data_IF_388182765782
#
_entry.id   IF_388182765782
#
_cell.length_a   1.000
_cell.length_b   1.000
_cell.length_c   1.000
_cell.angle_alpha   90.00
_cell.angle_beta   90.00
_cell.angle_gamma   90.00
#
_symmetry.space_group_name_H-M   'P 1'
#
loop_
_entity.id
_entity.type
_entity.pdbx_description
1 polymer ?
#
# COMPACT_ATOMS: atom_id res chain seq x y z
N UNK A 1 7.07 -6.95 -39.99
CA UNK A 1 8.68 -7.27 -40.03
C UNK A 1 8.85 -7.89 -38.56
N UNK A 2 8.10 -9.25 -38.47
CA UNK A 2 7.66 -9.94 -36.91
C UNK A 2 8.69 -10.89 -36.36
N UNK A 3 9.62 -11.16 -37.29
CA UNK A 3 10.19 -12.96 -37.55
C UNK A 3 11.79 -12.36 -36.55
N UNK A 4 11.99 -11.57 -36.68
CA UNK A 4 13.62 -11.13 -36.20
C UNK A 4 13.80 -10.71 -34.72
N UNK A 5 12.76 -10.30 -34.06
CA UNK A 5 12.37 -10.03 -32.56
C UNK A 5 12.40 -11.45 -31.93
N UNK A 6 11.52 -11.99 -32.44
CA UNK A 6 11.68 -13.28 -31.57
C UNK A 6 12.94 -14.15 -31.33
N UNK A 7 13.32 -14.17 -32.54
CA UNK A 7 15.12 -15.21 -32.74
C UNK A 7 16.24 -14.46 -31.80
N UNK A 8 16.03 -13.16 -31.76
CA UNK A 8 17.11 -12.58 -30.48
C UNK A 8 16.45 -12.61 -29.31
N UNK A 9 15.09 -12.86 -29.02
CA UNK A 9 14.81 -13.15 -27.46
C UNK A 9 14.81 -14.51 -27.13
N UNK A 10 14.95 -15.35 -28.14
CA UNK A 10 15.31 -17.08 -27.80
C UNK A 10 16.65 -17.15 -27.37
N UNK A 11 18.01 -16.41 -28.28
CA UNK A 11 19.20 -16.75 -27.12
C UNK A 11 19.59 -15.74 -25.90
N UNK A 12 18.39 -15.40 -25.02
CA UNK A 12 18.59 -15.24 -24.00
C UNK A 12 18.34 -16.20 -22.88
N UNK A 13 17.70 -17.20 -23.40
CA UNK A 13 16.95 -18.28 -22.47
C UNK A 13 17.69 -19.21 -22.11
N UNK A 14 18.79 -19.37 -22.96
CA UNK A 14 19.51 -20.59 -22.45
C UNK A 14 20.75 -20.78 -21.70
N UNK A 15 20.97 -21.77 -20.78
CA UNK A 15 21.70 -21.85 -19.53
C UNK A 15 22.65 -21.54 -19.18
N UNK A 16 23.11 -20.83 -18.42
CA UNK A 16 24.57 -21.27 -17.80
C UNK A 16 25.79 -20.68 -17.86
N UNK A 17 26.37 -19.39 -17.89
CA UNK A 17 27.40 -18.94 -17.13
C UNK A 17 27.62 -17.60 -16.94
N UNK A 18 28.01 -17.42 -15.30
CA UNK A 18 28.51 -16.62 -14.49
C UNK A 18 29.75 -15.57 -15.19
N UNK A 19 28.84 -14.57 -16.05
CA UNK A 19 30.23 -13.48 -16.04
C UNK A 19 29.24 -11.89 -16.35
N UNK A 20 29.35 -10.96 -15.96
CA UNK A 20 28.73 -9.47 -15.85
C UNK A 20 30.07 -9.26 -17.23
N UNK A 21 29.32 -9.40 -18.17
CA UNK A 21 29.57 -7.99 -18.72
C UNK A 21 28.85 -7.05 -19.76
N UNK A 22 28.03 -5.66 -19.42
CA UNK A 22 27.35 -5.44 -20.33
C UNK A 22 27.09 -3.41 -19.89
N UNK A 23 27.11 -3.36 -18.84
CA UNK A 23 26.94 -2.52 -18.38
C UNK A 23 28.30 -1.05 -18.15
N UNK A 24 29.12 -1.46 -18.55
CA UNK A 24 30.29 -0.60 -18.43
C UNK A 24 30.90 -0.03 -19.78
N UNK A 25 30.82 -0.96 -20.53
CA UNK A 25 30.77 -0.77 -21.94
C UNK A 25 29.73 0.57 -22.90
N UNK A 26 28.16 0.31 -22.33
CA UNK A 26 27.79 1.65 -22.72
C UNK A 26 27.56 2.51 -21.97
N UNK A 27 27.86 2.97 -20.66
CA UNK A 27 28.51 3.52 -19.84
C UNK A 27 29.74 4.78 -20.72
N UNK A 28 30.44 4.38 -21.17
CA UNK A 28 31.85 4.37 -21.94
C UNK A 28 31.43 5.40 -22.92
N UNK A 29 30.51 4.91 -24.31
CA UNK A 29 29.88 5.21 -24.82
C UNK A 29 29.58 6.95 -25.28
N UNK A 30 28.70 7.40 -23.67
CA UNK A 30 27.78 8.21 -23.47
C UNK A 30 28.91 9.58 -23.21
N UNK A 31 30.29 9.34 -23.28
CA UNK A 31 31.01 10.49 -22.93
C UNK A 31 31.82 11.37 -24.00
N UNK A 32 31.15 10.98 -25.58
CA UNK A 32 32.04 11.87 -26.59
C UNK A 32 31.46 12.31 -27.35
N UNK A 33 30.19 12.58 -27.41
CA UNK A 33 29.12 13.24 -28.60
C UNK A 33 28.95 14.12 -27.63
N UNK A 34 29.21 16.01 -28.03
CA UNK A 34 28.55 16.86 -27.78
C UNK A 34 27.04 17.36 -28.42
N UNK A 35 26.27 17.37 -27.13
CA UNK A 35 24.67 17.32 -27.45
C UNK A 35 24.13 18.27 -28.43
N UNK A 36 23.74 17.45 -29.72
CA UNK A 36 22.27 18.39 -30.32
C UNK A 36 21.29 18.13 -29.19
N UNK A 37 21.21 19.09 -28.68
CA UNK A 37 19.89 19.42 -28.43
C UNK A 37 18.76 18.72 -28.79
N UNK A 38 17.68 17.65 -28.40
CA UNK A 38 16.35 18.26 -29.32
C UNK A 38 15.68 18.76 -29.12
N UNK A 39 15.08 19.84 -30.64
CA UNK A 39 14.49 20.96 -30.96
C UNK A 39 13.48 21.37 -29.87
N UNK A 40 13.45 22.36 -29.18
CA UNK A 40 12.23 22.56 -28.33
C UNK A 40 10.72 22.38 -28.82
N UNK A 41 10.50 22.32 -29.82
CA UNK A 41 9.46 22.23 -31.08
C UNK A 41 8.81 20.48 -30.72
N UNK A 42 9.96 19.46 -29.94
CA UNK A 42 9.61 18.23 -29.98
C UNK A 42 9.16 18.22 -28.75
N UNK A 43 9.67 18.87 -27.78
CA UNK A 43 9.10 18.75 -26.20
C UNK A 43 7.98 19.41 -26.26
N UNK A 44 7.93 20.50 -26.76
CA UNK A 44 6.09 21.28 -26.87
C UNK A 44 5.07 20.17 -27.21
N UNK A 45 5.37 19.50 -27.63
CA UNK A 45 4.34 18.83 -28.53
C UNK A 45 4.35 17.63 -27.57
N UNK A 46 4.75 17.17 -26.39
CA UNK A 46 4.91 16.63 -25.21
C UNK A 46 3.82 17.82 -24.06
N UNK A 47 3.88 18.70 -24.17
CA UNK A 47 3.82 19.84 -23.24
C UNK A 47 4.54 20.42 -22.28
N UNK A 48 6.10 20.12 -23.11
CA UNK A 48 6.90 20.45 -21.62
C UNK A 48 7.29 21.99 -21.84
N UNK A 49 7.93 22.71 -21.40
CA UNK A 49 8.75 24.24 -21.77
C UNK A 49 9.82 23.72 -21.58
N UNK A 50 11.06 24.52 -21.54
CA UNK A 50 12.24 24.44 -20.68
C UNK A 50 12.27 25.95 -20.07
N UNK A 51 12.79 25.44 -18.42
CA UNK A 51 12.78 26.35 -17.60
C UNK A 51 14.14 26.78 -17.01
N UNK A 52 14.81 27.45 -16.72
CA UNK A 52 15.68 27.85 -16.33
C UNK A 52 15.70 28.38 -15.02
N UNK A 53 16.87 28.40 -14.35
CA UNK A 53 16.61 28.08 -12.72
C UNK A 53 18.18 28.26 -11.91
N UNK A 54 18.39 28.38 -10.42
CA UNK A 54 19.52 28.41 -10.39
C UNK A 54 19.91 26.90 -10.23
N UNK A 55 20.84 26.56 -11.09
CA UNK A 55 21.33 25.17 -11.64
C UNK A 55 21.46 24.74 -13.04
N UNK A 56 20.76 25.72 -13.99
CA UNK A 56 20.83 25.41 -15.26
C UNK A 56 19.71 25.59 -15.74
N UNK A 57 18.95 24.35 -16.45
CA UNK A 57 17.88 24.18 -17.11
C UNK A 57 17.26 22.83 -17.20
N UNK A 58 16.08 22.59 -16.79
CA UNK A 58 15.36 21.43 -17.46
C UNK A 58 13.88 21.82 -17.97
N UNK A 59 12.97 20.44 -18.55
CA UNK A 59 12.08 20.70 -19.01
C UNK A 59 11.26 20.84 -17.84
N UNK A 60 9.83 21.54 -17.96
CA UNK A 60 8.89 21.51 -17.32
C UNK A 60 7.62 21.48 -17.60
N UNK A 61 6.24 20.61 -17.32
CA UNK A 61 5.14 20.38 -17.78
C UNK A 61 3.85 20.42 -16.68
N UNK A 62 2.97 21.16 -16.94
CA UNK A 62 1.85 21.32 -15.68
C UNK A 62 0.75 21.00 -16.85
N UNK A 63 -0.08 20.66 -15.82
CA UNK A 63 -1.50 20.05 -16.13
C UNK A 63 -2.40 20.22 -15.21
N UNK A 64 -3.09 21.31 -15.38
CA UNK A 64 -4.87 21.32 -14.47
C UNK A 64 -5.67 20.64 -14.33
N UNK A 65 -6.24 20.33 -13.66
CA UNK A 65 -7.73 19.07 -13.44
C UNK A 65 -8.48 20.31 -12.87
N UNK A 66 -9.68 20.79 -13.51
CA UNK A 66 -10.83 21.21 -12.86
C UNK A 66 -11.13 20.66 -11.50
N UNK A 67 -12.14 21.14 -11.33
CA UNK A 67 -12.76 20.69 -9.76
C UNK A 67 -13.85 19.58 -10.08
N UNK A 68 -14.33 19.68 -11.32
CA UNK A 68 -15.13 18.52 -11.80
C UNK A 68 -14.79 17.78 -12.33
N UNK A 69 -13.14 17.44 -12.44
CA UNK A 69 -12.65 16.29 -13.01
C UNK A 69 -13.06 15.02 -12.30
N UNK A 70 -13.24 14.04 -13.20
CA UNK A 70 -12.89 12.71 -12.63
C UNK A 70 -11.80 12.07 -12.94
N UNK A 71 -11.46 10.97 -11.90
CA UNK A 71 -10.52 9.90 -11.91
C UNK A 71 -10.89 9.04 -11.06
N UNK A 72 -11.63 7.73 -12.18
CA UNK A 72 -12.09 6.45 -11.31
C UNK A 72 -13.51 7.35 -10.84
N UNK A 73 -13.98 6.77 -9.65
CA UNK A 73 -14.78 6.73 -8.63
C UNK A 73 -14.88 8.14 -8.22
N UNK A 74 -13.83 8.84 -8.32
CA UNK A 74 -13.79 10.59 -7.50
C UNK A 74 -13.46 11.58 -8.14
N UNK A 75 -14.49 12.72 -7.84
CA UNK A 75 -13.66 14.21 -8.61
C UNK A 75 -13.04 14.47 -8.10
N UNK A 76 -12.54 15.75 -8.54
CA UNK A 76 -11.48 16.46 -7.40
C UNK A 76 -11.83 17.22 -6.43
N UNK A 77 -13.11 17.55 -6.63
CA UNK A 77 -14.09 18.28 -5.47
C UNK A 77 -14.03 17.61 -4.48
N UNK A 78 -14.24 16.80 -3.96
CA UNK A 78 -14.92 15.78 -3.42
C UNK A 78 -13.11 15.72 -2.13
N UNK A 79 -12.02 16.17 -2.76
CA UNK A 79 -10.57 16.67 -1.97
C UNK A 79 -10.50 17.71 -0.87
N UNK A 80 -11.32 18.77 -1.07
CA UNK A 80 -11.79 19.44 -0.21
C UNK A 80 -12.06 18.74 1.56
N UNK A 81 -13.38 18.17 1.30
CA UNK A 81 -13.82 17.69 2.18
C UNK A 81 -13.12 16.36 3.14
N UNK A 82 -12.20 15.50 2.17
CA UNK A 82 -11.89 14.44 2.34
C UNK A 82 -10.08 14.68 3.15
N UNK A 83 -9.96 15.65 2.53
CA UNK A 83 -8.37 15.97 2.78
C UNK A 83 -8.25 16.22 4.15
N UNK A 84 -9.00 17.56 4.68
CA UNK A 84 -8.73 17.67 6.46
C UNK A 84 -8.90 16.31 7.03
N UNK A 85 -9.99 14.91 6.67
CA UNK A 85 -9.75 14.11 7.55
C UNK A 85 -8.67 13.62 7.86
N UNK A 86 -7.92 13.37 7.07
CA UNK A 86 -6.46 13.31 6.60
C UNK A 86 -5.50 13.24 8.10
N UNK A 87 -6.20 14.62 8.82
CA UNK A 87 -5.45 14.97 10.05
C UNK A 87 -5.55 13.88 10.87
N UNK A 88 -6.64 12.92 11.07
CA UNK A 88 -6.56 11.55 11.78
C UNK A 88 -5.61 9.98 11.39
N UNK A 89 -5.19 10.73 10.46
CA UNK A 89 -3.79 9.74 9.73
C UNK A 89 -2.46 10.13 10.31
N UNK A 90 -2.59 11.31 11.09
CA UNK A 90 -1.03 11.71 11.22
C UNK A 90 -0.60 11.31 12.69
N UNK A 91 0.41 10.55 12.54
CA UNK A 91 0.90 10.19 13.67
C UNK A 91 1.44 10.64 15.04
N UNK A 92 1.83 12.26 14.57
CA UNK A 92 1.86 13.84 15.62
C UNK A 92 0.53 14.25 15.68
N UNK A 93 -0.84 13.67 15.31
CA UNK A 93 -1.85 14.49 15.54
C UNK A 93 -2.08 15.87 15.09
N UNK A 94 -1.37 16.31 14.04
CA UNK A 94 -1.16 17.22 13.11
C UNK A 94 -2.35 17.81 12.92
N UNK A 95 -2.78 19.49 12.77
CA UNK A 95 -3.98 19.39 11.47
C UNK A 95 -3.35 19.47 10.48
N UNK A 96 -4.34 18.74 9.31
CA UNK A 96 -3.92 18.48 7.71
C UNK A 96 -4.80 19.51 7.47
N UNK A 97 -4.01 20.39 6.60
CA UNK A 97 -4.68 21.22 5.29
C UNK A 97 -4.58 20.52 3.89
N UNK A 98 -5.58 20.49 3.27
CA UNK A 98 -5.62 19.82 1.77
C UNK A 98 -4.60 20.74 1.04
N UNK A 99 -4.47 22.15 1.12
CA UNK A 99 -3.86 23.11 0.35
C UNK A 99 -2.31 22.87 0.67
N UNK A 100 -1.66 22.47 1.96
CA UNK A 100 -0.44 21.98 2.38
C UNK A 100 -0.06 20.61 2.17
N UNK A 101 -0.52 19.69 1.15
CA UNK A 101 -0.28 18.56 0.96
C UNK A 101 -0.18 18.16 -0.75
N UNK A 102 1.50 17.91 -0.78
CA UNK A 102 2.51 17.80 -1.77
C UNK A 102 2.32 16.00 -2.31
N UNK A 103 1.49 16.12 -3.12
CA UNK A 103 1.87 14.51 -4.09
C UNK A 103 3.10 14.30 -4.93
N UNK A 104 3.79 13.55 -4.71
CA UNK A 104 5.01 12.99 -5.35
C UNK A 104 5.26 11.62 -5.91
N UNK A 105 5.68 11.39 -6.73
CA UNK A 105 6.31 10.13 -7.43
C UNK A 105 7.19 10.42 -8.71
N UNK A 106 7.90 9.67 -8.48
CA UNK A 106 9.43 9.75 -9.31
C UNK A 106 10.01 8.46 -10.25
N UNK A 107 10.14 8.99 -11.42
CA UNK A 107 10.42 7.99 -12.60
C UNK A 107 12.26 8.08 -12.23
N UNK A 108 12.94 6.94 -12.29
CA UNK A 108 14.08 6.61 -12.52
C UNK A 108 15.37 5.66 -13.13
N UNK A 109 16.17 6.12 -12.85
CA UNK A 109 17.12 5.70 -13.92
C UNK A 109 17.33 4.11 -13.71
N UNK A 110 16.97 3.37 -12.57
CA UNK A 110 17.12 2.00 -12.32
C UNK A 110 15.87 1.89 -11.00
N UNK A 111 16.07 0.71 -10.61
CA UNK A 111 15.14 0.30 -9.68
C UNK A 111 15.40 -0.16 -8.33
N UNK A 112 16.80 0.43 -7.79
CA UNK A 112 17.40 0.32 -6.48
C UNK A 112 17.63 2.03 -6.18
N UNK A 113 18.50 2.28 -4.92
CA UNK A 113 18.43 3.20 -3.95
C UNK A 113 19.87 3.52 -4.39
N UNK A 114 20.94 2.89 -5.12
CA UNK A 114 22.45 2.43 -4.98
C UNK A 114 22.45 4.55 -5.48
N UNK A 115 23.83 4.66 -5.83
CA UNK A 115 24.42 6.32 -5.87
C UNK A 115 24.27 6.88 -7.35
N UNK A 116 23.98 4.99 -8.22
CA UNK A 116 23.91 5.56 -9.69
C UNK A 116 22.44 5.81 -10.43
N UNK A 117 21.54 5.51 -9.59
CA UNK A 117 20.07 5.85 -9.18
C UNK A 117 19.73 7.19 -9.39
N UNK A 118 19.15 7.81 -10.65
CA UNK A 118 19.05 9.20 -10.53
C UNK A 118 17.23 9.21 -11.17
N UNK A 119 16.28 10.14 -10.50
CA UNK A 119 14.72 10.66 -10.70
C UNK A 119 15.32 11.39 -12.03
N UNK A 120 15.20 11.13 -13.04
CA UNK A 120 14.89 11.42 -14.32
C UNK A 120 13.56 12.28 -15.06
N UNK A 121 12.45 11.92 -14.20
CA UNK A 121 11.34 12.31 -14.42
C UNK A 121 10.70 12.98 -12.13
N UNK A 122 10.06 13.95 -12.51
CA UNK A 122 9.81 14.38 -10.44
C UNK A 122 8.62 15.08 -11.54
N UNK A 123 6.94 14.06 -10.60
CA UNK A 123 6.04 14.38 -10.76
C UNK A 123 5.80 15.25 -9.48
N UNK A 124 4.81 16.44 -9.53
CA UNK A 124 4.60 16.52 -7.87
C UNK A 124 2.95 17.03 -8.44
N UNK A 125 2.09 16.96 -7.73
CA UNK A 125 0.55 17.49 -7.20
C UNK A 125 0.43 18.01 -5.92
N UNK A 126 -0.57 19.49 -6.37
CA UNK A 126 -1.25 20.12 -5.41
C UNK A 126 -2.37 20.50 -5.65
N UNK A 127 -3.00 20.55 -4.47
CA UNK A 127 -4.50 20.90 -4.53
C UNK A 127 -4.79 22.48 -3.99
N UNK A 128 -5.75 22.95 -4.75
CA UNK A 128 -6.46 24.29 -4.08
C UNK A 128 -7.75 24.51 -4.86
N UNK A 129 -8.51 25.77 -4.11
CA UNK A 129 -9.74 25.63 -4.18
C UNK A 129 -10.39 25.27 -5.80
N UNK A 130 -9.72 25.66 -6.07
CA UNK A 130 -9.62 25.92 -7.67
C UNK A 130 -9.34 24.75 -9.28
N UNK A 131 -9.02 23.42 -8.47
CA UNK A 131 -8.75 22.34 -8.82
C UNK A 131 -7.12 21.98 -8.32
N UNK A 132 -6.71 21.30 -9.25
CA UNK A 132 -5.81 19.59 -8.64
C UNK A 132 -4.17 20.02 -9.92
N UNK A 133 -3.34 20.54 -9.64
CA UNK A 133 -1.81 20.89 -10.66
C UNK A 133 -1.05 19.82 -10.34
N UNK A 134 -1.00 19.10 -11.80
CA UNK A 134 0.31 18.41 -11.65
C UNK A 134 0.82 18.96 -12.50
N UNK A 135 2.79 18.93 -11.77
CA UNK A 135 3.76 19.52 -12.58
C UNK A 135 5.08 18.02 -12.55
N UNK A 136 5.47 18.48 -13.71
CA UNK A 136 6.26 17.61 -13.67
C UNK A 136 7.78 18.32 -14.57
N UNK A 137 9.01 17.82 -14.10
CA UNK A 137 10.25 18.46 -14.14
C UNK A 137 10.83 17.37 -14.87
N UNK A 138 10.78 16.97 -15.88
CA UNK A 138 11.78 16.47 -16.75
C UNK A 138 13.60 16.72 -16.79
N UNK A 139 14.14 15.68 -17.18
CA UNK A 139 15.67 16.06 -17.52
C UNK A 139 16.15 15.87 -18.78
N UNK A 140 16.86 16.37 -19.53
CA UNK A 140 17.39 15.66 -21.40
C UNK A 140 18.46 14.58 -20.77
N UNK A 141 19.57 15.42 -19.88
CA UNK A 141 20.71 14.55 -19.36
C UNK A 141 20.45 14.62 -17.98
N UNK A 142 21.55 13.56 -17.34
CA UNK A 142 21.84 14.05 -15.83
C UNK A 142 22.64 15.26 -15.55
N UNK A 143 22.91 16.20 -16.38
CA UNK A 143 23.84 17.05 -16.60
C UNK A 143 22.87 18.20 -15.48
N UNK A 144 21.32 18.72 -15.77
CA UNK A 144 20.26 19.07 -15.82
C UNK A 144 19.50 18.43 -13.67
N UNK A 145 20.11 18.00 -13.69
CA UNK A 145 19.39 17.40 -11.91
C UNK A 145 19.46 18.51 -10.97
N UNK A 146 20.73 19.46 -10.90
CA UNK A 146 20.55 20.40 -10.08
C UNK A 146 19.84 21.08 -10.79
N UNK A 147 19.46 21.51 -11.85
CA UNK A 147 17.83 22.46 -12.02
C UNK A 147 16.83 21.95 -11.41
N UNK A 148 16.54 20.50 -11.59
CA UNK A 148 15.35 20.01 -11.22
C UNK A 148 14.87 19.76 -10.04
N UNK A 149 15.91 19.38 -9.02
CA UNK A 149 15.88 19.43 -7.31
C UNK A 149 15.85 21.03 -7.12
N UNK A 150 16.59 21.94 -7.78
CA UNK A 150 16.34 23.35 -7.20
C UNK A 150 14.38 23.80 -7.67
N UNK A 151 14.09 22.91 -8.26
CA UNK A 151 12.55 23.76 -8.83
C UNK A 151 12.31 22.48 -7.82
N UNK A 152 12.09 21.75 -7.36
CA UNK A 152 11.47 21.04 -6.28
C UNK A 152 11.69 21.79 -4.82
N UNK A 153 13.02 22.07 -4.45
CA UNK A 153 13.20 23.19 -3.24
C UNK A 153 12.72 24.37 -3.11
N UNK A 154 11.98 25.40 -4.70
CA UNK A 154 11.30 25.89 -4.71
C UNK A 154 10.37 26.01 -4.06
N UNK A 155 9.27 25.01 -3.91
CA UNK A 155 8.12 24.63 -3.82
C UNK A 155 7.61 23.88 -2.95
N UNK A 156 8.67 23.21 -2.21
CA UNK A 156 8.35 22.23 -1.25
C UNK A 156 8.16 23.02 0.25
N UNK A 157 8.75 24.13 0.98
CA UNK A 157 8.42 25.01 2.01
C UNK A 157 7.20 25.08 1.84
N UNK A 158 6.39 25.02 0.73
CA UNK A 158 4.61 25.37 0.96
C UNK A 158 3.95 24.88 1.51
N UNK A 159 4.77 23.16 1.32
CA UNK A 159 3.93 21.82 2.21
C UNK A 159 4.30 21.71 3.26
N UNK A 160 3.33 21.14 4.49
CA UNK A 160 3.79 20.50 5.52
C UNK A 160 3.92 18.56 5.70
N UNK A 161 3.02 18.58 4.67
CA UNK A 161 3.09 16.44 4.89
C UNK A 161 3.71 16.44 2.88
N UNK A 162 4.24 15.10 2.43
CA UNK A 162 4.50 14.29 1.47
C UNK A 162 3.04 13.44 1.65
N UNK A 163 2.38 13.47 0.11
CA UNK A 163 1.55 12.33 -0.06
C UNK A 163 2.19 11.19 -1.31
N UNK A 164 2.34 10.23 -1.30
CA UNK A 164 2.95 8.89 -1.92
C UNK A 164 2.75 7.91 -1.24
N UNK A 165 2.72 6.89 -2.56
CA UNK A 165 2.46 5.48 -2.78
C UNK A 165 4.13 4.37 -2.56
N UNK A 166 4.54 3.91 -1.55
CA UNK A 166 5.88 3.60 -1.54
C UNK A 166 6.94 4.83 -1.19
N UNK A 167 6.05 5.63 -1.21
CA UNK A 167 7.83 6.76 -1.31
C UNK A 167 8.25 6.95 -0.31
N UNK A 168 7.49 6.55 1.16
CA UNK A 168 8.64 6.76 2.38
C UNK A 168 9.72 6.25 1.92
N UNK A 169 9.73 4.88 1.86
CA UNK A 169 10.71 3.97 1.78
C UNK A 169 11.71 4.10 0.27
N UNK A 170 11.17 4.62 -0.91
CA UNK A 170 11.59 4.96 -2.32
C UNK A 170 11.26 5.86 -2.74
N UNK A 171 10.79 7.05 -3.11
CA UNK A 171 11.01 8.56 -3.64
C UNK A 171 11.86 9.04 -3.16
N UNK A 172 11.45 9.26 -1.88
CA UNK A 172 11.89 10.60 -0.68
C UNK A 172 13.49 10.34 -0.69
N UNK A 173 13.80 9.20 -0.36
CA UNK A 173 15.41 8.52 0.19
C UNK A 173 16.31 9.12 -0.35
N UNK A 174 15.54 8.47 -2.28
CA UNK A 174 16.12 8.69 -2.96
C UNK A 174 16.38 10.23 -3.29
N UNK A 175 15.16 11.14 -3.78
CA UNK A 175 15.16 12.55 -3.47
C UNK A 175 16.49 13.09 -2.55
N UNK A 176 16.61 13.33 -1.61
CA UNK A 176 17.61 12.60 -0.23
C UNK A 176 18.90 13.00 -0.66
N UNK A 177 19.30 11.82 -1.11
CA UNK A 177 20.74 11.21 -1.71
C UNK A 177 20.67 12.44 -2.52
N UNK A 178 20.23 12.25 -3.47
CA UNK A 178 20.54 13.40 -4.85
C UNK A 178 20.89 14.55 -4.46
N UNK A 179 19.98 15.54 -3.39
CA UNK A 179 20.36 16.75 -2.94
C UNK A 179 22.07 16.75 -2.45
N UNK A 180 22.32 15.84 -1.42
CA UNK A 180 23.58 15.44 -1.07
C UNK A 180 24.89 15.44 -1.98
N UNK A 181 24.14 14.45 -2.94
CA UNK A 181 25.16 14.50 -4.41
C UNK A 181 25.61 15.88 -5.65
N UNK A 182 24.78 16.59 -5.19
CA UNK A 182 24.61 17.58 -5.99
C UNK A 182 25.20 18.78 -4.96
N UNK A 183 25.78 18.83 -3.93
CA UNK A 183 25.95 19.31 -2.54
C UNK A 183 24.92 20.97 -2.62
N UNK A 184 23.65 20.37 -2.60
CA UNK A 184 22.67 21.17 -1.93
C UNK A 184 22.24 21.07 -0.95
N UNK A 185 21.11 22.27 -0.08
CA UNK A 185 20.49 21.59 1.04
C UNK A 185 19.72 21.06 1.11
N UNK A 186 19.85 20.20 1.46
CA UNK A 186 19.12 18.84 1.95
C UNK A 186 17.43 19.47 2.86
N UNK A 187 16.07 19.43 2.32
CA UNK A 187 15.14 19.62 3.04
C UNK A 187 14.84 18.87 4.22
N UNK A 188 14.54 19.58 4.70
CA UNK A 188 13.84 19.21 5.77
C UNK A 188 12.59 18.01 5.80
N UNK A 189 12.78 17.00 6.79
CA UNK A 189 11.79 15.85 6.52
C UNK A 189 10.24 16.42 6.38
N UNK A 190 9.34 16.62 5.55
CA UNK A 190 7.92 16.58 6.07
C UNK A 190 7.66 15.56 6.64
N UNK A 191 6.08 15.71 6.73
CA UNK A 191 4.90 14.61 7.10
C UNK A 191 5.11 13.59 6.04
N UNK A 192 4.50 12.87 5.94
CA UNK A 192 4.50 11.75 5.37
C UNK A 192 3.00 10.43 5.09
N UNK A 193 2.11 10.80 4.07
CA UNK A 193 0.83 9.91 3.61
C UNK A 193 1.52 9.34 2.84
N UNK A 194 2.10 8.06 3.29
CA UNK A 194 2.54 6.88 2.52
C UNK A 194 1.17 5.95 2.16
N UNK A 195 0.68 5.63 1.25
CA UNK A 195 -0.48 5.11 0.86
C UNK A 195 -0.65 3.68 0.90
N UNK A 196 0.76 3.13 0.57
CA UNK A 196 1.17 1.84 0.80
C UNK A 196 0.55 0.71 1.54
N UNK A 197 0.68 1.79 2.94
CA UNK A 197 0.53 1.09 4.36
C UNK A 197 -0.87 0.54 4.95
N UNK A 198 -1.39 1.43 4.36
CA UNK A 198 -3.19 1.43 4.54
C UNK A 198 -3.61 0.92 3.43
N UNK A 199 -3.25 0.77 2.45
CA UNK A 199 -3.51 0.20 1.36
C UNK A 199 -3.11 -1.48 1.74
N UNK A 200 -2.27 -1.88 2.15
CA UNK A 200 -1.75 -3.01 2.58
C UNK A 200 -2.77 -3.49 3.89
N UNK A 201 -3.13 -2.58 4.74
CA UNK A 201 -4.00 -3.41 6.02
C UNK A 201 -5.04 -3.27 5.70
N UNK A 202 -5.84 -2.88 4.57
CA UNK A 202 -6.83 -2.94 4.04
C UNK A 202 -7.50 -4.04 3.00
N UNK A 203 -6.30 -4.39 2.35
CA UNK A 203 -6.77 -4.98 0.88
C UNK A 203 -5.66 -6.34 0.65
N UNK A 204 -4.53 -6.40 1.46
CA UNK A 204 -3.93 -7.51 1.54
C UNK A 204 -4.26 -9.05 1.07
N UNK A 205 -5.45 -9.36 1.61
CA UNK A 205 -6.16 -10.42 1.85
C UNK A 205 -7.23 -10.56 0.67
N UNK A 206 -7.94 -9.56 -0.37
CA UNK A 206 -8.78 -9.01 -0.53
C UNK A 206 -8.79 -8.85 -2.24
N UNK A 207 -7.26 -8.70 -2.61
CA UNK A 207 -6.79 -8.57 -3.33
C UNK A 207 -5.12 -9.29 -4.15
N UNK A 208 -5.18 -9.68 -5.21
CA UNK A 208 -3.97 -10.55 -5.72
C UNK A 208 -2.55 -9.44 -5.33
N UNK A 209 -2.61 -8.26 -5.94
CA UNK A 209 -1.84 -7.50 -5.09
C UNK A 209 -2.02 -5.99 -4.73
N UNK A 210 -1.47 -5.38 -4.37
CA UNK A 210 -1.21 -4.18 -3.63
C UNK A 210 -0.42 -3.67 -4.30
N UNK A 211 -0.39 -3.09 -5.91
CA UNK A 211 0.57 -2.04 -6.39
C UNK A 211 -0.40 -1.44 -6.53
N UNK A 212 0.15 -0.24 -7.45
CA UNK A 212 -0.58 1.10 -7.42
C UNK A 212 -1.53 0.91 -8.26
N UNK A 213 -1.29 0.04 -9.68
CA UNK A 213 -2.06 -0.03 -11.02
C UNK A 213 -3.42 -1.24 -10.74
N UNK A 214 -2.87 -2.19 -9.21
CA UNK A 214 -3.95 -2.86 -9.51
C UNK A 214 -4.77 -2.83 -8.30
N UNK A 215 -4.39 -1.35 -7.51
CA UNK A 215 -5.39 -0.36 -6.29
C UNK A 215 -6.56 0.01 -7.18
N UNK A 216 -5.60 1.07 -8.09
CA UNK A 216 -6.48 1.72 -9.28
C UNK A 216 -8.01 1.10 -10.21
N UNK A 217 -7.72 -0.04 -10.22
CA UNK A 217 -8.46 -1.04 -10.82
C UNK A 217 -9.69 -1.97 -10.04
N UNK A 218 -8.98 -2.02 -8.73
CA UNK A 218 -9.90 -3.18 -8.08
C UNK A 218 -10.72 -2.11 -6.99
N UNK A 219 -10.15 -0.89 -6.85
CA UNK A 219 -10.33 -0.09 -5.83
C UNK A 219 -10.97 1.36 -5.85
N UNK A 220 -10.39 2.12 -7.10
CA UNK A 220 -10.89 3.71 -7.20
C UNK A 220 -11.75 3.59 -9.12
N UNK A 221 -11.41 2.55 -9.69
CA UNK A 221 -12.45 2.55 -10.95
C UNK A 221 -11.33 3.19 -12.10
N UNK A 222 -10.08 3.01 -11.82
CA UNK A 222 -8.93 3.36 -12.71
C UNK A 222 -8.53 2.77 -13.31
N UNK A 223 -8.93 2.37 -15.02
CA UNK A 223 -8.48 1.43 -16.17
C UNK A 223 -7.52 1.65 -17.01
N UNK A 224 -6.11 1.87 -16.92
CA UNK A 224 -4.97 1.97 -18.02
C UNK A 224 -4.92 1.57 -19.61
N UNK A 225 -5.63 2.56 -20.32
CA UNK A 225 -5.43 1.57 -21.46
C UNK A 225 -3.81 2.22 -22.19
N UNK A 226 -3.03 1.28 -22.60
CA UNK A 226 -1.82 1.39 -23.08
C UNK A 226 -1.29 1.79 -22.68
N UNK A 227 -1.06 1.42 -21.14
CA UNK A 227 0.04 2.03 -19.82
C UNK A 227 1.25 1.44 -20.51
N UNK A 228 2.47 1.86 -20.31
CA UNK A 228 3.86 1.73 -20.39
C UNK A 228 4.24 0.94 -18.82
N UNK A 229 4.57 -0.16 -18.89
CA UNK A 229 5.02 -1.03 -17.29
C UNK A 229 5.99 0.02 -17.14
N UNK A 230 5.90 0.64 -15.41
CA UNK A 230 6.68 1.44 -15.16
C UNK A 230 8.23 0.57 -14.83
N UNK A 231 8.27 -0.45 -14.90
CA UNK A 231 9.86 -1.24 -15.10
C UNK A 231 10.99 -1.12 -16.62
N UNK A 232 9.63 -0.42 -17.20
CA UNK A 232 10.79 -0.19 -18.81
C UNK A 232 10.91 1.26 -18.56
N UNK A 233 10.56 2.46 -17.86
CA UNK A 233 10.71 3.77 -17.56
C UNK A 233 12.58 3.92 -17.49
N UNK A 234 13.15 2.96 -16.87
CA UNK A 234 14.78 3.26 -17.02
C UNK A 234 14.97 3.10 -18.59
N UNK A 235 14.59 2.04 -19.04
CA UNK A 235 15.29 1.56 -20.79
C UNK A 235 14.71 2.16 -21.53
N UNK A 236 13.66 2.85 -21.46
CA UNK A 236 12.84 4.12 -22.13
C UNK A 236 13.65 5.40 -22.28
N UNK A 237 14.40 5.44 -20.95
CA UNK A 237 15.22 6.98 -20.76
C UNK A 237 16.56 6.62 -21.70
N UNK A 238 17.15 6.08 -21.33
CA UNK A 238 18.30 5.16 -22.25
C UNK A 238 18.04 5.06 -23.73
N UNK A 239 16.56 4.74 -23.95
CA UNK A 239 16.85 4.81 -25.61
C UNK A 239 16.40 6.39 -25.74
N UNK A 240 15.80 6.92 -24.72
CA UNK A 240 15.91 8.12 -25.57
C UNK A 240 17.23 9.39 -25.39
N UNK A 241 17.96 9.31 -24.18
CA UNK A 241 19.39 9.14 -24.39
C UNK A 241 20.16 8.93 -26.05
N UNK A 242 20.30 8.20 -26.39
CA UNK A 242 20.91 7.59 -27.41
C UNK A 242 19.94 8.02 -28.61
N UNK A 243 18.76 7.77 -28.86
CA UNK A 243 18.28 7.89 -30.20
C UNK A 243 17.95 10.19 -30.19
N UNK A 244 17.64 10.81 -29.61
CA UNK A 244 17.21 12.04 -28.82
C UNK A 244 15.83 11.68 -29.26
N UNK A 245 15.07 10.93 -29.46
CA UNK A 245 13.86 11.18 -29.81
C UNK A 245 13.01 10.98 -28.59
N UNK A 246 12.57 12.37 -28.36
CA UNK A 246 11.47 12.37 -27.20
C UNK A 246 10.09 11.82 -26.72
N UNK A 247 9.40 11.16 -28.18
CA UNK A 247 7.75 10.20 -28.47
C UNK A 247 8.55 9.16 -27.43
N UNK A 248 9.23 8.70 -27.39
CA UNK A 248 9.59 7.21 -26.86
C UNK A 248 9.20 7.22 -25.12
N UNK A 249 9.15 8.63 -24.67
CA UNK A 249 9.20 8.74 -23.00
C UNK A 249 7.50 9.25 -22.73
N UNK A 250 6.67 9.73 -24.01
CA UNK A 250 5.26 10.01 -24.09
C UNK A 250 4.99 8.96 -22.81
N UNK A 251 4.30 7.72 -23.10
CA UNK A 251 4.00 6.75 -22.02
C UNK A 251 4.58 7.31 -20.70
N UNK A 252 5.92 6.99 -20.20
CA UNK A 252 6.42 7.19 -19.12
C UNK A 252 5.89 8.83 -18.36
N UNK A 253 5.67 9.90 -19.17
CA UNK A 253 5.32 10.94 -18.81
C UNK A 253 3.31 10.72 -18.19
N UNK A 254 2.61 10.24 -19.35
CA UNK A 254 1.52 9.79 -18.83
C UNK A 254 1.20 8.84 -17.36
N UNK A 255 1.99 8.20 -17.56
CA UNK A 255 2.06 7.68 -15.97
C UNK A 255 2.33 7.81 -14.71
N UNK A 256 3.30 8.29 -15.16
CA UNK A 256 3.95 9.49 -14.04
C UNK A 256 2.86 10.37 -13.38
N UNK A 257 2.14 11.18 -14.56
CA UNK A 257 0.79 11.95 -14.27
C UNK A 257 0.01 11.28 -13.75
N UNK A 258 -0.48 9.99 -14.36
CA UNK A 258 -1.76 9.16 -13.95
C UNK A 258 -1.53 8.72 -12.52
N UNK A 259 -0.18 8.51 -12.27
CA UNK A 259 0.24 7.87 -10.90
C UNK A 259 -0.42 8.94 -9.68
N UNK A 260 0.26 10.64 -10.07
CA UNK A 260 0.01 11.41 -9.40
C UNK A 260 -1.18 11.94 -9.20
N UNK A 261 -2.06 12.07 -10.26
CA UNK A 261 -3.46 12.24 -9.82
C UNK A 261 -4.24 10.88 -8.97
N UNK A 262 -3.39 9.83 -9.12
CA UNK A 262 -4.01 8.67 -8.30
C UNK A 262 -3.92 8.70 -6.91
N UNK A 263 -2.69 9.25 -6.87
CA UNK A 263 -2.35 9.57 -5.32
C UNK A 263 -3.37 10.64 -4.57
N UNK A 264 -4.34 11.59 -5.43
CA UNK A 264 -5.02 12.14 -4.83
C UNK A 264 -6.62 11.88 -4.33
N UNK A 265 -7.07 10.93 -5.42
CA UNK A 265 -7.79 10.03 -5.68
C UNK A 265 -7.99 8.68 -4.15
N UNK A 266 -6.41 8.72 -3.77
CA UNK A 266 -6.32 7.50 -3.38
C UNK A 266 -6.61 8.39 -1.52
N UNK A 267 -6.09 9.55 -1.37
CA UNK A 267 -6.39 10.57 -0.53
C UNK A 267 -7.86 11.01 0.12
N UNK A 268 -8.80 11.20 -1.46
CA UNK A 268 -10.28 10.96 -0.83
C UNK A 268 -10.79 10.19 -0.49
N UNK A 269 -10.13 8.92 -1.14
CA UNK A 269 -10.29 7.36 -0.57
C UNK A 269 -10.14 7.34 0.93
N UNK A 270 -8.93 7.61 1.31
CA UNK A 270 -8.93 7.15 2.88
C UNK A 270 -9.29 8.31 3.32
N UNK A 271 -9.41 9.58 3.03
CA UNK A 271 -10.05 10.63 3.61
C UNK A 271 -11.15 10.75 3.82
N UNK A 272 -12.21 9.78 3.37
CA UNK A 272 -13.91 9.46 2.91
C UNK A 272 -13.72 8.24 4.41
N UNK A 273 -12.99 7.33 4.01
CA UNK A 273 -12.60 6.19 4.89
C UNK A 273 -12.88 7.12 6.92
N UNK A 274 -12.56 8.00 7.02
CA UNK A 274 -12.21 8.62 7.83
C UNK A 274 -12.66 9.89 8.47
N UNK A 275 -13.37 9.78 7.49
CA UNK A 275 -14.79 11.05 7.99
C UNK A 275 -16.09 10.08 8.99
N UNK A 276 -16.49 10.54 10.05
CA UNK A 276 -17.45 10.19 10.71
C UNK A 276 -18.71 9.91 9.40
N UNK A 277 -19.23 8.60 9.27
CA UNK A 277 -20.77 8.00 8.64
C UNK A 277 -19.71 8.14 7.08
N UNK A 278 -18.95 7.98 6.70
CA UNK A 278 -17.96 8.62 5.05
C UNK A 278 -18.58 6.52 4.46
N UNK A 279 -18.41 6.22 5.31
CA UNK A 279 -18.45 4.49 4.96
C UNK A 279 -19.50 4.14 5.09
N UNK A 280 -20.41 4.07 3.66
CA UNK A 280 -21.65 3.21 3.47
C UNK A 280 -20.71 1.44 3.73
N UNK A 281 -20.96 0.91 4.91
CA UNK A 281 -20.44 -0.41 5.17
C UNK A 281 -21.16 -1.76 4.72
N UNK A 282 -22.45 -1.39 4.11
CA UNK A 282 -23.10 -2.57 3.49
C UNK A 282 -22.57 -2.74 2.01
N UNK A 283 -21.60 -1.86 1.77
CA UNK A 283 -20.74 -1.94 0.04
C UNK A 283 -19.81 -2.72 0.62
N UNK A 284 -19.41 -3.21 1.84
CA UNK A 284 -17.99 -3.27 2.10
C UNK A 284 -18.32 -5.39 1.97
N UNK A 285 -17.31 -6.08 1.43
CA UNK A 285 -16.89 -6.98 1.52
C UNK A 285 -17.00 -7.70 3.16
N UNK A 286 -17.07 -8.88 3.42
CA UNK A 286 -17.03 -9.58 5.02
C UNK A 286 -15.44 -9.28 5.53
N UNK A 287 -14.91 -9.73 4.35
CA UNK A 287 -13.18 -9.39 4.76
C UNK A 287 -12.54 -8.20 4.87
N UNK A 288 -13.04 -7.33 3.74
CA UNK A 288 -12.65 -5.46 3.98
C UNK A 288 -13.48 -4.79 5.27
N UNK A 289 -15.19 -5.36 5.82
CA UNK A 289 -14.93 -4.67 6.77
C UNK A 289 -14.57 -5.46 7.95
N UNK A 290 -14.07 -6.62 8.51
CA UNK A 290 -12.81 -7.33 8.94
C UNK A 290 -11.86 -6.40 9.12
N UNK A 291 -10.64 -6.31 7.75
CA UNK A 291 -9.39 -5.61 7.80
C UNK A 291 -9.76 -3.94 8.45
N UNK A 292 -11.36 -2.63 7.90
CA UNK A 292 -11.40 -1.97 7.97
C UNK A 292 -11.33 -2.10 9.73
N UNK A 293 -12.20 -2.98 10.19
CA UNK A 293 -12.08 -2.65 11.84
C UNK A 293 -11.11 -2.54 12.36
N UNK A 294 -9.89 -3.77 11.95
CA UNK A 294 -8.82 -3.95 12.62
C UNK A 294 -7.94 -2.83 12.10
N UNK A 295 -7.77 -2.22 11.36
CA UNK A 295 -7.67 -1.06 11.09
C UNK A 295 -7.62 0.29 11.96
N UNK A 296 -8.79 0.27 11.72
CA UNK A 296 -9.96 1.22 12.67
C UNK A 296 -8.95 1.18 14.95
N UNK A 297 -9.34 -0.20 14.62
CA UNK A 297 -8.79 -0.59 16.27
C UNK A 297 -7.02 -0.26 16.48
N UNK A 298 -6.62 -0.04 15.73
CA UNK A 298 -5.04 0.40 15.18
C UNK A 298 -4.93 1.51 15.37
N UNK A 299 -5.71 2.47 15.01
CA UNK A 299 -5.70 4.05 15.10
C UNK A 299 -6.49 4.18 16.25
N UNK A 300 -6.80 3.83 17.06
CA UNK A 300 -7.59 3.72 18.01
C UNK A 300 -9.38 4.49 18.18
N UNK A 301 -9.86 4.36 16.60
CA UNK A 301 -11.30 4.53 16.78
C UNK A 301 -12.32 3.78 17.02
N UNK A 302 -12.34 3.70 17.86
CA UNK A 302 -13.18 2.22 19.09
C UNK A 302 -14.71 2.46 18.37
N UNK A 303 -15.27 3.27 18.37
CA UNK A 303 -16.58 3.72 17.52
C UNK A 303 -16.59 2.98 16.67
N UNK A 304 -15.77 3.13 15.18
CA UNK A 304 -15.43 3.11 13.83
C UNK A 304 -15.70 1.20 14.02
N UNK A 305 -14.48 0.77 14.88
CA UNK A 305 -13.69 -0.05 14.98
C UNK A 305 -14.85 -1.11 15.59
N UNK A 306 -15.59 -0.80 16.22
CA UNK A 306 -16.57 -1.52 16.80
C UNK A 306 -18.49 -2.40 15.59
N UNK A 307 -18.11 -0.99 15.01
CA UNK A 307 -19.44 -0.63 13.74
C UNK A 307 -18.55 -1.62 12.70
N UNK A 308 -17.63 -1.10 12.26
CA UNK A 308 -17.39 -2.19 11.25
C UNK A 308 -17.43 -4.09 11.36
N UNK A 309 -17.10 -4.32 12.51
CA UNK A 309 -16.86 -5.60 13.18
C UNK A 309 -18.39 -6.11 13.45
N UNK A 310 -19.64 -5.17 13.97
CA UNK A 310 -20.71 -5.34 14.37
C UNK A 310 -21.36 -5.65 12.40
N UNK A 311 -21.04 -5.15 11.65
CA UNK A 311 -21.59 -4.98 10.30
C UNK A 311 -20.64 -6.71 9.75
N UNK A 312 -19.72 -6.95 9.90
CA UNK A 312 -19.45 -8.06 9.89
C UNK A 312 -20.45 -9.25 10.52
N UNK A 313 -20.43 -9.12 11.78
CA UNK A 313 -21.14 -9.97 12.63
C UNK A 313 -22.54 -10.34 12.02
N UNK A 314 -23.30 -9.26 11.79
CA UNK A 314 -25.11 -9.27 10.94
C UNK A 314 -24.78 -10.09 9.81
N UNK A 315 -23.69 -9.95 8.80
CA UNK A 315 -23.58 -10.77 7.18
C UNK A 315 -24.34 -12.34 7.37
N UNK A 316 -24.84 -12.75 6.48
CA UNK A 316 -24.79 -14.53 6.26
C UNK A 316 -23.86 -14.86 6.66
N UNK A 317 -24.03 -15.82 7.50
CA UNK A 317 -23.01 -16.83 7.91
C UNK A 317 -21.46 -17.60 6.70
N UNK A 318 -22.51 -17.60 5.77
CA UNK A 318 -21.86 -18.51 4.40
C UNK A 318 -20.56 -17.40 4.37
N UNK A 319 -20.60 -16.41 4.26
CA UNK A 319 -19.64 -15.06 4.14
C UNK A 319 -19.12 -15.03 5.05
N UNK A 320 -19.44 -14.49 6.61
CA UNK A 320 -19.23 -14.07 7.69
C UNK A 320 -18.30 -15.25 8.24
N UNK A 321 -19.07 -16.14 8.81
CA UNK A 321 -18.41 -17.19 9.21
C UNK A 321 -16.49 -17.63 8.97
N UNK A 322 -15.62 -17.13 8.09
CA UNK A 322 -14.39 -16.83 7.40
C UNK A 322 -13.56 -16.44 8.65
N UNK A 323 -14.63 -15.13 8.67
CA UNK A 323 -14.02 -13.95 9.30
C UNK A 323 -13.99 -14.08 11.07
N UNK A 324 -15.06 -14.87 11.66
CA UNK A 324 -15.37 -14.57 13.07
C UNK A 324 -14.63 -14.96 14.38
N UNK A 325 -13.90 -15.83 13.36
CA UNK A 325 -12.51 -16.50 14.49
C UNK A 325 -11.57 -14.86 15.09
N UNK A 326 -11.41 -14.21 13.94
CA UNK A 326 -10.83 -12.71 14.34
C UNK A 326 -11.69 -11.44 15.25
N UNK A 327 -13.16 -11.49 14.11
CA UNK A 327 -13.94 -10.57 15.59
C UNK A 327 -14.41 -10.81 16.62
N UNK A 328 -14.24 -12.40 16.49
CA UNK A 328 -14.52 -12.88 17.66
C UNK A 328 -13.00 -12.78 19.32
N UNK A 329 -11.95 -12.28 18.63
CA UNK A 329 -10.96 -11.60 19.54
C UNK A 329 -11.09 -10.31 19.30
N UNK A 330 -11.24 -9.93 18.52
CA UNK A 330 -11.82 -8.41 18.77
C UNK A 330 -12.64 -8.19 19.84
N UNK A 331 -14.01 -9.00 19.78
CA UNK A 331 -15.07 -8.45 20.55
C UNK A 331 -14.33 -8.56 22.64
N UNK A 332 -13.59 -9.88 22.56
CA UNK A 332 -12.94 -10.56 23.89
C UNK A 332 -11.94 -9.16 24.12
N UNK A 333 -11.29 -8.60 23.40
CA UNK A 333 -10.47 -7.13 23.79
C UNK A 333 -11.08 -6.11 24.60
N UNK A 334 -12.62 -6.40 23.29
CA UNK A 334 -13.50 -5.18 24.33
C UNK A 334 -14.49 -5.39 25.48
N UNK A 335 -14.58 -6.35 26.00
CA UNK A 335 -14.80 -7.10 26.68
C UNK A 335 -16.67 -7.62 26.72
N UNK A 336 -16.59 -7.51 25.06
CA UNK A 336 -18.23 -8.17 24.67
C UNK A 336 -17.99 -9.40 24.68
N UNK A 337 -18.14 -10.33 25.89
CA UNK A 337 -17.82 -11.36 25.86
C UNK A 337 -18.64 -12.29 25.50
N UNK A 338 -19.76 -11.82 25.22
CA UNK A 338 -21.20 -12.47 24.50
C UNK A 338 -21.08 -12.76 23.23
N UNK A 339 -20.94 -11.74 22.66
CA UNK A 339 -20.73 -11.78 21.21
C UNK A 339 -18.94 -12.41 20.59
N UNK A 340 -18.38 -12.84 21.69
CA UNK A 340 -16.89 -12.99 21.69
C UNK A 340 -17.39 -14.68 21.36
N UNK A 341 -18.09 -15.18 22.76
CA UNK A 341 -18.39 -16.42 22.76
C UNK A 341 -19.50 -16.75 21.90
N UNK A 342 -20.70 -16.24 21.51
CA UNK A 342 -21.16 -16.51 20.46
C UNK A 342 -20.56 -16.74 19.31
N UNK A 343 -20.11 -16.14 18.36
CA UNK A 343 -19.27 -16.37 17.39
C UNK A 343 -18.47 -17.30 17.42
N UNK A 344 -17.43 -17.66 18.31
CA UNK A 344 -16.60 -18.83 18.86
C UNK A 344 -17.38 -20.02 18.71
N UNK A 345 -18.36 -20.24 19.25
CA UNK A 345 -19.60 -20.94 19.02
C UNK A 345 -20.20 -21.63 18.02
N UNK A 346 -20.26 -20.58 16.83
CA UNK A 346 -20.77 -20.98 15.83
C UNK A 346 -19.42 -21.44 14.72
N UNK A 347 -18.44 -20.85 15.69
CA UNK A 347 -16.96 -21.51 14.70
C UNK A 347 -16.92 -22.89 14.60
N UNK A 348 -17.11 -23.08 16.21
CA UNK A 348 -16.99 -24.36 16.46
C UNK A 348 -17.49 -25.57 15.93
N UNK A 349 -19.09 -25.06 16.32
CA UNK A 349 -19.95 -25.81 15.54
C UNK A 349 -20.07 -26.06 14.39
N UNK A 350 -19.85 -25.44 13.31
CA UNK A 350 -19.96 -25.03 11.91
C UNK A 350 -18.87 -26.09 11.28
N UNK A 351 -17.89 -26.57 11.96
CA UNK A 351 -17.00 -27.89 11.21
C UNK A 351 -16.24 -27.14 10.31
N UNK A 352 -16.44 -26.09 9.79
CA UNK A 352 -15.85 -25.45 9.11
C UNK A 352 -13.89 -25.24 8.87
N UNK A 353 -13.51 -25.75 10.02
CA UNK A 353 -12.31 -25.19 10.70
C UNK A 353 -11.76 -26.25 11.71
N UNK A 354 -11.56 -27.31 10.64
CA UNK A 354 -10.89 -28.74 10.69
C UNK A 354 -9.42 -28.35 11.52
N UNK A 355 -9.03 -26.81 11.34
CA UNK A 355 -7.71 -26.31 12.06
C UNK A 355 -7.58 -25.25 12.65
N UNK A 356 -8.98 -25.13 12.89
CA UNK A 356 -8.49 -23.74 14.20
C UNK A 356 -8.64 -24.66 15.62
N UNK A 357 -7.84 -24.51 16.69
CA UNK A 357 -8.04 -24.77 18.04
C UNK A 357 -8.46 -23.54 18.83
N UNK A 358 -7.71 -22.68 18.47
CA UNK A 358 -8.09 -21.53 19.73
C UNK A 358 -9.78 -21.10 19.71
N UNK A 359 -10.54 -21.43 18.76
CA UNK A 359 -11.91 -21.72 19.11
C UNK A 359 -12.36 -21.89 20.76
N UNK A 360 -12.26 -23.44 20.56
CA UNK A 360 -12.39 -24.58 21.32
C UNK A 360 -11.84 -24.14 22.37
N UNK A 361 -10.33 -23.64 22.52
CA UNK A 361 -9.45 -22.82 24.18
C UNK A 361 -10.41 -21.94 24.33
N UNK A 362 -10.57 -20.99 23.61
CA UNK A 362 -11.50 -19.60 24.42
C UNK A 362 -12.81 -19.87 24.75
N UNK A 363 -13.47 -20.66 24.24
CA UNK A 363 -14.86 -20.97 24.54
C UNK A 363 -14.11 -21.68 26.14
N UNK A 364 -13.43 -23.01 26.21
CA UNK A 364 -13.07 -23.70 27.64
C UNK A 364 -13.14 -22.75 28.70
N UNK A 365 -11.51 -21.48 28.17
CA UNK A 365 -11.91 -20.52 29.31
C UNK A 365 -13.14 -19.77 29.68
N UNK A 366 -13.21 -19.26 28.74
CA UNK A 366 -14.88 -18.45 29.15
C UNK A 366 -16.17 -18.89 29.92
N UNK A 367 -16.37 -20.11 29.63
CA UNK A 367 -16.72 -21.20 30.50
C UNK A 367 -16.31 -21.04 31.18
N UNK A 368 -15.13 -21.63 31.78
CA UNK A 368 -14.78 -21.89 33.08
C UNK A 368 -14.52 -20.04 34.34
N UNK A 369 -13.76 -19.67 33.38
CA UNK A 369 -14.08 -18.17 34.39
C UNK A 369 -14.58 -17.14 34.39
N UNK A 370 -15.27 -16.93 33.47
CA UNK A 370 -17.00 -16.02 33.35
C UNK A 370 -18.04 -16.78 33.11
N UNK A 371 -18.36 -17.34 32.75
CA UNK A 371 -19.73 -17.91 33.10
C UNK A 371 -19.65 -19.31 34.41
N UNK A 372 -18.76 -19.83 34.25
CA UNK A 372 -18.46 -20.63 35.99
C UNK A 372 -19.60 -22.02 35.72
N UNK A 373 -19.06 -22.65 34.25
CA UNK A 373 -20.09 -23.42 34.21
C UNK A 373 -18.64 -24.55 34.14
N UNK A 374 -19.02 -25.49 34.52
CA UNK A 374 -17.47 -26.41 34.85
C UNK A 374 -17.81 -27.58 33.64
N UNK A 375 -18.97 -27.96 33.11
CA UNK A 375 -18.88 -29.01 32.54
C UNK A 375 -19.03 -28.49 30.98
N UNK A 376 -19.73 -27.14 31.54
CA UNK A 376 -19.47 -26.71 29.77
C UNK A 376 -18.26 -26.58 29.26
N UNK A 377 -17.28 -26.21 30.20
CA UNK A 377 -15.76 -26.11 30.31
C UNK A 377 -15.33 -26.76 29.77
N UNK A 378 -15.67 -28.04 30.49
CA UNK A 378 -14.63 -29.45 30.42
C UNK A 378 -15.12 -29.75 28.86
N UNK A 379 -16.72 -30.48 28.74
CA UNK A 379 -16.69 -30.26 27.11
C UNK A 379 -16.11 -29.48 25.95
N UNK A 380 -16.27 -28.08 25.95
CA UNK A 380 -14.87 -27.86 25.09
C UNK A 380 -13.30 -27.73 25.01
N UNK A 381 -13.09 -28.05 26.31
CA UNK A 381 -11.63 -28.72 26.79
C UNK A 381 -11.52 -29.99 26.02
N UNK A 382 -12.28 -30.85 26.23
CA UNK A 382 -12.43 -32.46 25.35
C UNK A 382 -12.60 -32.22 23.65
N UNK A 383 -13.27 -31.18 23.38
CA UNK A 383 -13.28 -30.84 21.64
C UNK A 383 -11.91 -30.30 21.53
N UNK A 384 -11.32 -29.10 22.01
CA UNK A 384 -9.70 -29.05 22.39
C UNK A 384 -8.71 -29.63 22.07
N UNK A 385 -8.98 -31.05 22.85
CA UNK A 385 -7.97 -32.21 22.86
C UNK A 385 -7.93 -33.02 21.59
N UNK A 386 -9.42 -33.24 21.25
CA UNK A 386 -9.76 -34.36 20.23
C UNK A 386 -9.27 -33.31 18.97
N UNK A 387 -9.38 -32.31 19.11
CA UNK A 387 -8.89 -31.36 17.54
C UNK A 387 -6.83 -31.20 17.62
N UNK A 388 -6.89 -30.81 18.76
CA UNK A 388 -5.02 -30.87 19.15
C UNK A 388 -4.63 -32.28 18.47
N UNK A 389 -4.83 -33.25 19.28
CA UNK A 389 -4.32 -34.71 18.98
C UNK A 389 -4.61 -34.95 17.34
N UNK A 390 -6.07 -34.35 16.84
CA UNK A 390 -5.75 -35.12 15.38
C UNK A 390 -4.70 -34.61 14.30
N UNK A 391 -4.69 -33.00 14.98
CA UNK A 391 -3.59 -32.70 13.84
C UNK A 391 -2.03 -33.12 14.25
N UNK A 392 -1.99 -33.22 15.90
CA UNK A 392 -0.30 -33.63 16.36
C UNK A 392 -0.58 -34.93 14.82
N UNK A 393 -1.53 -36.17 14.54
CA UNK A 393 -1.35 -36.75 13.94
C UNK A 393 -1.08 -37.18 12.46
N UNK A 394 -1.36 -35.66 12.25
CA UNK A 394 -1.10 -35.27 10.60
C UNK A 394 0.23 -34.51 10.44
N UNK A 395 0.69 -34.49 11.28
CA UNK A 395 1.75 -33.64 11.16
C UNK A 395 3.35 -34.24 10.78
N UNK A 396 4.15 -33.44 10.39
CA UNK A 396 5.23 -34.30 9.95
C UNK A 396 6.39 -34.07 11.29
N UNK A 397 7.19 -34.89 11.09
CA UNK A 397 7.70 -34.94 12.62
C UNK A 397 9.17 -33.80 12.21
N UNK A 398 9.21 -32.95 13.46
CA UNK A 398 9.92 -31.73 13.81
C UNK A 398 9.64 -30.32 13.95
N UNK A 399 7.83 -30.15 13.79
CA UNK A 399 7.17 -28.66 14.14
C UNK A 399 6.08 -28.90 14.99
N UNK A 400 5.82 -29.61 16.21
CA UNK A 400 4.96 -30.18 16.83
C UNK A 400 5.41 -29.22 18.15
N UNK A 401 6.27 -29.01 18.48
CA UNK A 401 7.09 -28.53 20.01
C UNK A 401 5.86 -27.40 20.46
N UNK A 402 5.15 -26.29 19.88
CA UNK A 402 3.99 -25.41 20.13
C UNK A 402 3.01 -26.34 20.70
N UNK A 403 2.25 -27.36 19.65
CA UNK A 403 1.26 -27.85 19.58
C UNK A 403 1.22 -29.11 20.60
N UNK A 404 2.09 -29.52 21.11
CA UNK A 404 2.50 -30.52 22.46
C UNK A 404 2.37 -29.80 23.50
N UNK A 405 3.32 -28.32 23.68
CA UNK A 405 3.02 -27.64 24.66
C UNK A 405 1.58 -27.20 24.73
N UNK A 406 0.69 -27.16 23.83
CA UNK A 406 -1.34 -26.60 24.04
C UNK A 406 -1.83 -28.00 24.42
N UNK A 407 -1.03 -29.06 24.36
CA UNK A 407 -1.91 -30.18 24.35
C UNK A 407 -1.54 -30.52 26.19
N UNK A 408 -0.56 -30.53 26.61
CA UNK A 408 -0.09 -30.36 27.83
C UNK A 408 -0.60 -29.57 28.98
N UNK A 409 -1.40 -28.64 28.36
CA UNK A 409 -2.02 -27.38 29.26
C UNK A 409 -3.51 -27.62 29.07
N UNK A 410 -3.97 -28.19 27.75
CA UNK A 410 -5.51 -28.83 27.87
C UNK A 410 -5.66 -29.92 28.96
N UNK A 411 -4.79 -31.03 28.95
CA UNK A 411 -4.82 -32.15 29.78
C UNK A 411 -4.71 -31.33 31.30
N UNK A 412 -3.70 -30.29 31.68
CA UNK A 412 -3.72 -29.94 32.99
C UNK A 412 -5.14 -29.14 33.21
N UNK A 413 -5.29 -28.58 32.09
CA UNK A 413 -7.13 -28.13 32.34
C UNK A 413 -7.94 -29.10 32.37
N UNK A 414 -7.84 -30.08 32.19
CA UNK A 414 -9.20 -30.90 31.96
C UNK A 414 -9.21 -31.72 33.67
N UNK A 415 -7.92 -32.23 33.84
CA UNK A 415 -7.62 -32.88 35.18
C UNK A 415 -7.92 -31.66 36.27
N UNK A 416 -7.99 -30.00 36.01
CA UNK A 416 -8.40 -28.78 37.30
C UNK A 416 -9.84 -29.09 37.05
N UNK A 417 -10.80 -29.21 35.69
CA UNK A 417 -11.85 -28.92 35.64
C UNK A 417 -12.95 -29.99 36.25
N UNK A 418 -12.21 -31.52 36.24
CA UNK A 418 -12.74 -32.79 36.80
C UNK A 418 -12.68 -32.83 37.88
N UNK A 419 -11.82 -32.54 38.76
CA UNK A 419 -11.82 -32.16 40.73
C UNK A 419 -12.74 -31.47 40.85
N UNK A 420 -12.87 -29.78 39.89
CA UNK A 420 -13.84 -29.03 40.24
C UNK A 420 -15.26 -29.77 40.78
N UNK A 421 -15.56 -30.16 39.70
CA UNK A 421 -17.08 -31.04 39.15
C UNK A 421 -17.29 -31.77 40.62
N UNK A 422 -16.21 -32.54 40.45
CA UNK A 422 -16.29 -33.79 41.59
C UNK A 422 -16.09 -33.67 42.95
N UNK A 423 -15.80 -32.12 43.29
CA UNK A 423 -16.08 -31.72 44.74
C UNK A 423 -17.13 -30.69 44.72
N UNK A 424 -17.93 -30.43 43.88
CA UNK A 424 -19.52 -30.06 43.62
C UNK A 424 -20.79 -31.21 43.99
N UNK A 425 -20.41 -32.34 44.06
CA UNK A 425 -21.25 -33.18 44.09
C UNK A 425 -20.73 -33.94 45.37
#
# INVERSE_FOLDING_TARGET
MSGRLRERLGRLTGSGDRSKPAADEVASAVAEAAPQEPEAADWAKLGFALRLGPGGSCLTRDVRYEASHRHGHFAVSEFASAGAALTRLDPAGRVVKPEKLLFLDTETTGLGQGAGNVPFLIGIGWWTSDGFTVRQCLIRHPGEEAAMLAMLSERLPEFTHLVTYNGRTFDWPLVKNRYVLQRMAVPKDPAHFDFLYPSRSLWRTTMPSVRLGAVEEAKLGVFREDDVPGSMAPALYFQYLAERDCSVLEGVVRHNETDIVTLLTLAIHFGTLLRDGGVALDGLSAAELLRLGLWYERLGFESEACGAIDALAGRPAEEAAPHWHEAAAFYKRRKRWDDAIRLWRAVAEGGRLWSALDPYVELAIAYEHRLKDADAALYWTDEALRTAERRLSLSRAGDDGKLREQLAELRKRKERLARKRGALF
#
